data_IF_480265145229
#
_entry.id   IF_480265145229
#
_cell.length_a   1.000
_cell.length_b   1.000
_cell.length_c   1.000
_cell.angle_alpha   90.00
_cell.angle_beta   90.00
_cell.angle_gamma   90.00
#
_symmetry.space_group_name_H-M   'P 1'
#
loop_
_entity.id
_entity.type
_entity.pdbx_description
1 polymer ?
#
# COMPACT_ATOMS: atom_id res chain seq x y z
N UNK A 1 20.19 -21.04 -10.55
CA UNK A 1 19.18 -20.42 -11.14
C UNK A 1 18.21 -19.65 -9.96
N UNK A 2 18.70 -18.30 -9.61
CA UNK A 2 17.54 -17.80 -8.45
C UNK A 2 16.05 -17.56 -8.90
N UNK A 3 15.42 -18.09 -7.91
CA UNK A 3 13.50 -18.15 -8.04
C UNK A 3 13.13 -16.60 -8.61
N UNK A 4 12.43 -16.17 -8.87
CA UNK A 4 12.25 -14.36 -8.44
C UNK A 4 11.46 -14.34 -7.45
N UNK A 5 12.14 -13.47 -6.54
CA UNK A 5 11.18 -13.29 -4.87
C UNK A 5 10.47 -12.70 -5.86
N UNK A 6 8.90 -12.87 -5.48
CA UNK A 6 7.47 -12.49 -5.18
C UNK A 6 7.54 -11.22 -4.12
N UNK A 7 6.98 -10.06 -5.07
CA UNK A 7 6.43 -8.76 -4.14
C UNK A 7 5.11 -9.30 -3.20
N UNK A 8 4.96 -8.79 -2.39
CA UNK A 8 3.86 -8.67 -1.25
C UNK A 8 3.23 -7.61 -1.07
N UNK A 9 2.53 -6.68 -1.39
CA UNK A 9 1.78 -5.78 -0.57
C UNK A 9 0.89 -5.79 0.44
N UNK A 10 1.96 -5.34 1.57
CA UNK A 10 0.96 -5.01 2.63
C UNK A 10 0.17 -4.03 2.67
N UNK A 11 -1.13 -3.55 3.06
CA UNK A 11 -1.53 -2.31 3.35
C UNK A 11 -1.55 -1.97 4.90
N UNK A 12 -0.73 -0.97 4.95
CA UNK A 12 -0.63 -0.39 6.44
C UNK A 12 -1.84 0.42 7.51
N UNK A 13 -1.66 -0.26 8.18
CA UNK A 13 -3.16 -0.28 9.35
C UNK A 13 -3.66 0.87 9.09
N UNK A 14 -4.76 0.83 9.12
CA UNK A 14 -6.12 2.21 8.81
C UNK A 14 -5.95 2.97 9.67
N UNK A 15 -5.20 2.78 10.90
CA UNK A 15 -4.91 3.77 12.46
C UNK A 15 -3.98 4.98 12.07
N UNK A 16 -3.03 4.83 11.33
CA UNK A 16 -1.85 5.14 11.05
C UNK A 16 -1.46 6.74 10.38
N UNK A 17 -2.01 7.48 10.61
CA UNK A 17 -1.63 8.80 9.07
C UNK A 17 -0.53 9.88 9.92
N UNK A 18 0.68 9.55 9.05
CA UNK A 18 1.75 10.15 9.23
C UNK A 18 1.88 11.59 8.90
N UNK A 19 1.74 12.22 9.48
CA UNK A 19 2.32 14.20 9.47
C UNK A 19 3.61 14.29 9.16
N UNK A 20 3.73 14.96 7.49
CA UNK A 20 5.18 15.40 7.32
C UNK A 20 5.49 16.34 6.96
N UNK A 21 6.45 17.33 7.30
CA UNK A 21 6.59 19.23 6.55
C UNK A 21 7.17 19.01 5.92
N UNK A 22 6.36 19.88 4.63
CA UNK A 22 7.44 19.87 3.48
C UNK A 22 7.10 20.76 2.61
N UNK A 23 7.24 21.39 1.85
CA UNK A 23 7.42 22.42 1.19
C UNK A 23 6.81 21.98 -0.14
N UNK A 24 5.98 23.15 -1.15
CA UNK A 24 5.35 22.63 -2.23
C UNK A 24 6.63 22.35 -3.20
N UNK A 25 7.81 22.95 -3.18
CA UNK A 25 8.69 22.67 -3.99
C UNK A 25 9.41 21.68 -3.54
N UNK A 26 9.47 20.59 -2.88
CA UNK A 26 9.83 19.26 -2.74
C UNK A 26 9.34 18.43 -3.14
N UNK A 27 10.27 17.28 -3.73
CA UNK A 27 9.87 16.14 -4.66
C UNK A 27 8.75 15.29 -4.03
N UNK A 28 8.77 13.94 -4.81
CA UNK A 28 8.16 13.21 -4.12
C UNK A 28 9.24 11.84 -3.62
N UNK A 29 10.41 12.18 -4.55
CA UNK A 29 12.09 11.62 -3.43
C UNK A 29 11.72 11.61 -2.13
N UNK A 30 11.83 13.10 -1.73
CA UNK A 30 12.04 13.84 -0.63
C UNK A 30 11.04 13.23 0.29
N UNK A 31 9.59 13.15 -0.16
CA UNK A 31 8.28 12.78 0.70
C UNK A 31 8.38 11.55 1.10
N UNK A 32 9.28 10.43 -0.02
CA UNK A 32 9.52 9.02 0.18
C UNK A 32 10.41 8.99 1.14
N UNK A 33 11.68 9.70 1.49
CA UNK A 33 12.87 9.77 2.13
C UNK A 33 12.43 10.08 3.50
N UNK A 34 11.20 11.73 3.79
CA UNK A 34 10.85 11.78 4.98
C UNK A 34 9.65 10.46 5.64
N UNK A 35 9.31 9.97 4.69
CA UNK A 35 8.48 8.52 5.33
C UNK A 35 9.15 7.50 5.68
N UNK A 36 10.56 7.03 5.45
CA UNK A 36 11.44 6.45 5.85
C UNK A 36 11.75 6.81 6.99
N UNK A 37 12.07 7.88 7.65
CA UNK A 37 12.51 8.67 8.98
C UNK A 37 11.09 8.09 9.80
N UNK A 38 10.33 7.92 9.20
CA UNK A 38 9.60 7.78 10.52
C UNK A 38 8.31 6.18 9.71
N UNK A 39 8.34 5.55 9.19
CA UNK A 39 8.06 3.86 8.92
C UNK A 39 9.38 2.99 9.05
N UNK A 40 10.64 3.37 8.86
CA UNK A 40 11.67 2.52 8.59
C UNK A 40 11.22 1.60 7.07
N UNK A 41 10.19 2.25 6.22
CA UNK A 41 10.28 1.71 4.97
C UNK A 41 11.41 1.97 4.16
N UNK A 42 11.95 1.15 2.68
CA UNK A 42 12.78 2.06 1.96
C UNK A 42 11.98 2.68 1.08
N UNK A 43 12.52 3.58 0.13
CA UNK A 43 11.88 4.56 -0.99
C UNK A 43 11.08 3.59 -2.24
N UNK A 44 12.07 2.29 -2.11
CA UNK A 44 11.59 1.79 -3.30
C UNK A 44 10.23 0.81 -2.83
N UNK A 45 9.81 0.67 -1.68
CA UNK A 45 9.24 -0.31 -1.04
C UNK A 45 8.37 0.29 -0.92
N UNK A 46 7.94 2.20 -1.00
CA UNK A 46 6.83 2.72 -0.75
C UNK A 46 6.37 2.67 -2.14
N UNK A 47 4.73 2.38 -2.13
CA UNK A 47 3.83 3.21 -2.94
C UNK A 47 2.88 3.79 -3.13
N UNK A 48 2.61 5.36 -3.09
CA UNK A 48 2.07 6.54 -2.90
C UNK A 48 1.74 6.54 -3.89
N UNK A 49 -0.04 6.46 -3.49
CA UNK A 49 -1.24 6.93 -4.14
C UNK A 49 -1.77 8.21 -3.82
N UNK A 50 -2.64 9.08 -5.04
CA UNK A 50 -4.09 9.81 -4.43
C UNK A 50 -4.93 9.04 -3.53
N UNK A 51 -5.54 8.19 -4.51
CA UNK A 51 -6.86 7.63 -4.28
C UNK A 51 -6.84 6.58 -4.44
N UNK A 52 -7.39 5.36 -4.17
CA UNK A 52 -7.43 4.13 -4.19
C UNK A 52 -7.93 3.83 -5.46
N UNK A 53 -7.12 3.23 -6.40
CA UNK A 53 -7.10 2.81 -7.92
C UNK A 53 -6.10 3.78 -8.71
N UNK A 54 -5.55 5.45 -8.44
CA UNK A 54 -5.41 6.13 -8.75
C UNK A 54 -4.02 5.80 -9.29
N UNK A 55 -3.21 6.67 -10.31
CA UNK A 55 -2.03 7.05 -10.63
C UNK A 55 -0.63 6.78 -9.37
N UNK A 56 0.06 6.09 -9.65
CA UNK A 56 1.28 6.21 -8.65
C UNK A 56 2.18 7.34 -8.38
N UNK A 57 2.60 7.89 -7.38
CA UNK A 57 2.87 9.04 -7.26
C UNK A 57 4.32 8.74 -7.15
N UNK A 58 5.15 8.97 -8.10
CA UNK A 58 6.30 8.68 -8.67
C UNK A 58 7.19 9.46 -9.32
N UNK A 59 8.91 9.40 -8.99
CA UNK A 59 10.17 10.50 -9.54
C UNK A 59 9.91 11.54 -9.16
N UNK A 60 10.61 12.48 -9.98
CA UNK A 60 11.00 13.84 -9.26
C UNK A 60 10.31 15.11 -9.56
N UNK A 61 9.00 14.56 -9.90
CA UNK A 61 7.58 15.64 -9.58
C UNK A 61 7.56 16.15 -8.13
N UNK A 62 7.73 17.79 -8.21
CA UNK A 62 7.38 18.21 -7.05
C UNK A 62 6.10 18.20 -6.66
N UNK A 63 5.87 18.35 -5.01
CA UNK A 63 4.30 17.82 -4.60
C UNK A 63 3.46 18.84 -5.21
N UNK A 64 3.65 20.17 -5.66
CA UNK A 64 2.84 21.33 -6.10
C UNK A 64 2.49 20.67 -7.84
N UNK A 65 3.09 20.12 -8.32
CA UNK A 65 3.27 19.50 -9.70
C UNK A 65 2.34 18.46 -9.42
N UNK A 66 2.50 17.68 -8.66
CA UNK A 66 1.88 16.32 -8.39
C UNK A 66 0.25 16.65 -7.83
N UNK A 67 0.09 17.89 -7.49
CA UNK A 67 -0.93 18.33 -6.84
C UNK A 67 -1.19 18.23 -5.44
N UNK A 68 -0.60 17.68 -5.03
CA UNK A 68 -0.31 17.69 -3.19
C UNK A 68 -1.09 18.54 -2.15
N UNK A 69 -2.09 18.75 -1.54
CA UNK A 69 -2.53 19.71 -1.22
C UNK A 69 -1.65 19.97 0.57
N UNK A 70 -1.84 20.93 0.64
CA UNK A 70 -0.83 20.77 2.13
C UNK A 70 -2.07 20.52 3.15
N UNK A 71 -1.94 20.21 4.28
CA UNK A 71 -2.76 19.46 5.37
C UNK A 71 -4.10 18.70 5.09
N UNK A 72 -3.66 17.82 3.67
CA UNK A 72 -4.51 16.90 3.74
C UNK A 72 -5.32 16.07 4.11
N UNK A 73 -5.65 16.22 5.49
CA UNK A 73 -5.90 15.36 6.75
C UNK A 73 -7.13 14.77 6.53
N UNK A 74 -8.57 15.62 5.32
CA UNK A 74 -9.61 14.63 5.15
C UNK A 74 -9.44 14.26 4.06
N UNK A 75 -8.58 14.21 3.24
CA UNK A 75 -7.83 13.50 1.83
C UNK A 75 -6.52 13.06 1.85
N UNK A 76 -6.37 12.21 2.68
CA UNK A 76 -4.71 11.43 2.97
C UNK A 76 -3.82 10.71 2.00
N UNK A 77 -2.95 10.76 1.45
CA UNK A 77 -2.28 10.07 0.57
C UNK A 77 -2.51 8.76 1.27
N UNK A 78 -2.62 7.81 -0.15
CA UNK A 78 -2.28 6.37 0.21
C UNK A 78 -0.92 5.82 0.33
N UNK A 79 -0.06 4.88 1.57
CA UNK A 79 0.60 4.67 1.42
C UNK A 79 0.55 3.26 1.59
N UNK A 80 1.20 2.22 0.62
CA UNK A 80 1.01 1.11 0.25
C UNK A 80 2.73 0.47 0.92
N UNK A 81 3.16 -0.23 1.95
CA UNK A 81 4.30 -1.19 1.89
C UNK A 81 4.41 -2.29 1.44
N UNK A 82 5.33 -2.38 0.28
CA UNK A 82 5.74 -3.54 0.18
C UNK A 82 7.28 -4.19 0.80
N UNK A 83 7.16 -5.69 0.51
CA UNK A 83 7.78 -6.08 1.43
C UNK A 83 8.41 -7.26 0.31
N UNK A 84 9.34 -7.86 0.02
CA UNK A 84 9.48 -9.30 -0.08
C UNK A 84 9.09 -10.29 0.75
N UNK A 85 8.49 -11.06 0.52
CA UNK A 85 8.19 -12.54 1.53
C UNK A 85 8.83 -13.50 0.67
N UNK A 86 9.75 -13.88 1.64
CA UNK A 86 10.35 -15.23 1.40
C UNK A 86 8.94 -16.57 1.03
N UNK A 87 7.88 -15.75 0.76
CA UNK A 87 7.03 -17.28 0.30
C UNK A 87 7.62 -18.02 -0.91
N UNK A 88 8.69 -18.48 -0.62
CA UNK A 88 8.52 -19.55 -1.94
C UNK A 88 7.49 -19.68 -2.33
N UNK A 89 7.31 -19.51 -3.89
CA UNK A 89 6.00 -19.97 -4.61
C UNK A 89 5.66 -21.48 -4.88
N UNK A 90 5.25 -22.23 -3.35
CA UNK A 90 4.35 -23.36 -3.51
C UNK A 90 3.36 -23.16 -4.12
N UNK A 91 3.36 -23.53 -4.96
CA UNK A 91 1.63 -23.43 -6.03
C UNK A 91 0.95 -24.26 -4.61
N UNK A 92 -0.34 -23.11 -4.69
CA UNK A 92 -1.30 -23.41 -4.30
C UNK A 92 -1.95 -24.69 -5.78
N UNK A 93 -1.41 -25.62 -5.33
CA UNK A 93 -2.32 -26.30 -6.60
C UNK A 93 -2.21 -28.04 -5.93
N UNK A 94 -2.86 -28.00 -4.76
CA UNK A 94 -3.65 -29.10 -4.12
C UNK A 94 -4.18 -28.50 -2.52
N UNK A 95 -5.15 -27.78 -2.67
CA UNK A 95 -6.59 -28.11 -1.48
C UNK A 95 -7.49 -27.44 -2.52
N UNK A 96 -8.22 -27.91 -2.67
CA UNK A 96 -9.91 -27.23 -3.16
C UNK A 96 -10.24 -26.61 -1.50
N UNK A 97 -10.26 -24.94 -1.68
CA UNK A 97 -10.94 -24.25 -0.30
C UNK A 97 -12.26 -25.28 0.02
N UNK A 98 -12.13 -25.62 1.06
CA UNK A 98 -13.39 -26.24 1.58
C UNK A 98 -14.50 -24.95 1.52
N UNK A 99 -15.69 -25.34 0.20
CA UNK A 99 -16.94 -24.53 0.52
C UNK A 99 -17.45 -23.91 1.87
N UNK A 100 -17.13 -22.64 2.75
CA UNK A 100 -17.33 -22.39 3.47
C UNK A 100 -18.69 -22.87 4.16
N UNK A 101 -19.12 -23.41 4.95
CA UNK A 101 -20.16 -24.36 5.79
C UNK A 101 -20.98 -22.91 6.11
N UNK A 102 -21.56 -22.68 5.11
CA UNK A 102 -22.24 -20.71 6.10
C UNK A 102 -23.65 -20.76 5.19
N UNK A 103 -24.30 -21.52 5.05
CA UNK A 103 -25.66 -22.06 4.78
C UNK A 103 -26.55 -22.71 4.82
N UNK A 104 -26.57 -22.88 6.22
CA UNK A 104 -26.81 -24.35 6.73
C UNK A 104 -28.37 -23.30 7.84
N UNK A 105 -29.31 -23.66 7.29
CA UNK A 105 -30.89 -23.32 7.91
C UNK A 105 -31.04 -21.50 7.76
N UNK A 106 -31.26 -21.63 6.42
CA UNK A 106 -32.26 -20.32 6.49
C UNK A 106 -32.92 -20.56 5.29
N UNK A 107 -34.22 -21.85 5.32
CA UNK A 107 -35.25 -21.60 4.78
C UNK A 107 -36.41 -22.29 6.22
N UNK A 108 -36.89 -21.02 6.10
CA UNK A 108 -38.46 -21.38 5.62
C UNK A 108 -39.08 -22.47 6.18
N UNK A 109 -39.87 -22.03 7.57
CA UNK A 109 -40.97 -22.18 8.14
C UNK A 109 -42.09 -22.09 7.30
N UNK A 110 -42.69 -23.61 6.87
CA UNK A 110 -44.49 -23.43 6.16
C UNK A 110 -44.95 -24.98 6.54
#
# INVERSE_FOLDING_TARGET
MSAPLSKTTRRTQKNKCFKVKMSSTDTIKDLKIQLYKQTGQTPNDQLLYRELGGSLLDGDATLFEARIEKNNADQPLILIAQSMSAVAAKYDEQQPRAPERGFIDTALAH
#
